data_IF_411977814065
#
_entry.id   IF_411977814065
#
_cell.length_a   1.000
_cell.length_b   1.000
_cell.length_c   1.000
_cell.angle_alpha   90.00
_cell.angle_beta   90.00
_cell.angle_gamma   90.00
#
_symmetry.space_group_name_H-M   'P 1'
#
loop_
_entity.id
_entity.type
_entity.pdbx_description
1 polymer ?
#
# COMPACT_ATOMS: atom_id res chain seq x y z
N UNK A 1 -20.00 1.80 8.16
CA UNK A 1 -18.39 2.74 8.35
C UNK A 1 -18.08 4.35 7.42
N UNK A 2 -17.73 5.17 7.67
CA UNK A 2 -17.37 6.59 6.47
C UNK A 2 -16.38 5.54 5.47
N UNK A 3 -16.76 5.92 4.48
CA UNK A 3 -15.80 5.66 2.90
C UNK A 3 -13.79 5.91 3.34
N UNK A 4 -12.95 4.89 3.18
CA UNK A 4 -11.87 5.32 3.35
C UNK A 4 -11.33 6.06 1.99
N UNK A 5 -10.88 7.27 2.33
CA UNK A 5 -10.03 8.21 1.34
C UNK A 5 -9.50 7.40 0.47
N UNK A 6 -9.16 7.86 -1.04
CA UNK A 6 -7.83 8.02 -1.64
C UNK A 6 -6.51 7.80 -0.53
N UNK A 7 -5.86 6.87 -0.97
CA UNK A 7 -4.16 8.35 -0.53
C UNK A 7 -3.79 9.29 -0.93
N UNK A 8 -3.90 9.33 -2.07
CA UNK A 8 -3.61 10.52 -3.22
C UNK A 8 -4.42 11.17 -4.28
N UNK A 9 -4.24 12.53 -4.00
CA UNK A 9 -4.97 13.36 -5.03
C UNK A 9 -4.07 13.12 -6.40
N UNK A 10 -4.89 13.42 -7.26
CA UNK A 10 -3.90 13.49 -8.67
C UNK A 10 -2.51 14.61 -8.74
N UNK A 11 -2.77 15.45 -7.97
CA UNK A 11 -1.35 16.34 -7.74
C UNK A 11 -0.54 15.45 -7.08
N UNK A 12 -0.97 14.94 -6.06
CA UNK A 12 0.43 13.75 -5.50
C UNK A 12 0.94 12.50 -6.63
N UNK A 13 0.29 11.90 -7.03
CA UNK A 13 0.39 11.42 -8.33
C UNK A 13 1.52 11.92 -9.59
N UNK A 14 1.28 13.31 -10.04
CA UNK A 14 1.85 14.21 -10.63
C UNK A 14 3.26 14.30 -10.21
N UNK A 15 3.20 14.62 -8.64
CA UNK A 15 4.12 15.09 -7.94
C UNK A 15 5.56 13.81 -7.71
N UNK A 16 4.62 12.56 -7.66
CA UNK A 16 5.35 11.63 -7.02
C UNK A 16 6.14 11.13 -8.67
N UNK A 17 5.72 10.93 -9.22
CA UNK A 17 5.61 10.89 -10.81
C UNK A 17 6.96 11.59 -10.99
N UNK A 18 6.90 13.05 -11.15
CA UNK A 18 8.07 13.64 -11.66
C UNK A 18 8.96 13.92 -11.10
N UNK A 19 9.10 13.93 -9.53
CA UNK A 19 10.24 13.45 -8.63
C UNK A 19 10.56 12.26 -9.14
N UNK A 20 9.98 10.65 -9.53
CA UNK A 20 10.71 10.01 -9.71
C UNK A 20 11.25 9.45 -10.95
N UNK A 21 11.27 10.25 -12.03
CA UNK A 21 11.54 10.66 -13.21
C UNK A 21 12.70 11.83 -13.39
N UNK A 22 12.86 12.73 -12.07
CA UNK A 22 14.43 13.75 -11.49
C UNK A 22 13.81 15.09 -13.06
N UNK A 23 12.82 15.28 -13.06
CA UNK A 23 12.36 16.31 -14.30
C UNK A 23 12.34 17.24 -13.55
N UNK A 24 12.71 18.17 -13.88
CA UNK A 24 12.87 20.17 -13.75
C UNK A 24 11.14 20.50 -13.82
N UNK A 25 10.70 21.39 -13.14
CA UNK A 25 9.46 21.85 -13.67
C UNK A 25 9.27 22.49 -15.25
N UNK A 26 10.73 23.05 -15.60
CA UNK A 26 11.07 23.56 -17.03
C UNK A 26 10.91 22.37 -17.82
N UNK A 27 11.75 21.62 -17.40
CA UNK A 27 12.12 19.66 -18.50
C UNK A 27 10.66 19.55 -18.48
N UNK A 28 9.38 19.48 -17.75
CA UNK A 28 8.56 18.81 -17.79
C UNK A 28 7.21 19.53 -18.60
N UNK A 29 7.23 20.93 -18.35
CA UNK A 29 6.17 21.75 -19.00
C UNK A 29 6.59 22.03 -20.69
N UNK A 30 8.10 21.58 -20.35
CA UNK A 30 8.80 21.83 -22.25
C UNK A 30 8.07 20.26 -22.94
N UNK A 31 8.32 19.26 -22.24
CA UNK A 31 8.37 17.95 -22.44
C UNK A 31 6.81 17.45 -22.49
N UNK A 32 5.67 18.26 -22.12
CA UNK A 32 4.54 18.43 -21.66
C UNK A 32 3.75 19.24 -23.15
N UNK A 33 4.29 20.20 -23.55
CA UNK A 33 4.16 21.36 -23.93
C UNK A 33 2.71 22.29 -23.48
N UNK A 34 3.20 22.12 -22.23
CA UNK A 34 2.32 23.10 -21.19
C UNK A 34 3.29 24.50 -20.73
N UNK A 35 2.59 25.26 -20.44
CA UNK A 35 3.12 26.60 -19.62
C UNK A 35 3.78 26.34 -18.41
N UNK A 36 4.93 27.07 -17.81
CA UNK A 36 4.82 26.65 -16.75
C UNK A 36 3.76 26.81 -15.73
N UNK A 37 2.91 27.78 -15.70
CA UNK A 37 1.63 28.46 -14.33
C UNK A 37 0.59 27.45 -15.13
N UNK A 38 0.43 26.54 -15.94
CA UNK A 38 -0.57 25.72 -15.99
C UNK A 38 0.21 24.59 -15.34
N UNK A 39 1.72 24.08 -15.26
CA UNK A 39 1.84 22.99 -14.47
C UNK A 39 1.85 23.39 -13.01
N UNK A 40 2.00 24.10 -12.33
CA UNK A 40 2.19 25.27 -11.09
C UNK A 40 0.64 24.93 -10.80
N UNK A 41 -0.45 25.49 -11.66
CA UNK A 41 -1.72 24.93 -11.36
C UNK A 41 -2.21 24.03 -11.10
N UNK A 42 -1.66 23.01 -11.66
CA UNK A 42 -2.00 21.36 -12.03
C UNK A 42 -1.20 20.99 -10.21
N UNK A 43 -0.01 21.14 -10.11
CA UNK A 43 0.58 20.92 -8.99
C UNK A 43 -0.24 21.45 -7.40
N UNK A 44 -1.05 22.41 -7.73
CA UNK A 44 -1.51 23.25 -6.77
C UNK A 44 -3.06 22.55 -6.53
N UNK A 45 -3.42 21.12 -7.37
CA UNK A 45 -5.02 20.85 -7.15
C UNK A 45 -5.70 21.48 -8.13
N UNK A 46 -5.29 22.37 -9.62
CA UNK A 46 -6.68 22.82 -10.28
C UNK A 46 -6.63 21.69 -11.29
N UNK A 47 -7.95 21.15 -11.61
CA UNK A 47 -8.37 20.54 -12.96
C UNK A 47 -8.49 21.09 -13.82
N UNK A 48 -7.27 21.16 -14.83
CA UNK A 48 -7.56 21.52 -16.21
C UNK A 48 -7.58 20.14 -17.10
N UNK A 49 -8.28 19.36 -17.74
CA UNK A 49 -8.72 18.14 -18.09
C UNK A 49 -7.36 18.20 -19.68
N UNK A 50 -7.38 19.00 -20.29
CA UNK A 50 -6.18 19.45 -21.57
C UNK A 50 -4.99 19.21 -21.11
N UNK A 51 -4.88 20.06 -19.79
CA UNK A 51 -3.23 20.31 -19.50
C UNK A 51 -3.12 18.76 -18.47
N UNK A 52 -4.04 18.02 -17.57
CA UNK A 52 -3.46 16.64 -17.53
C UNK A 52 -3.40 15.61 -18.05
N UNK A 53 -4.05 15.85 -19.57
CA UNK A 53 -3.67 15.33 -20.82
C UNK A 53 -2.69 15.23 -21.54
N UNK A 54 -2.08 15.82 -21.29
CA UNK A 54 -0.65 16.58 -21.51
C UNK A 54 0.69 15.93 -20.58
N UNK A 55 0.38 16.09 -19.66
CA UNK A 55 0.82 16.04 -18.63
C UNK A 55 1.40 14.36 -18.58
N UNK A 56 0.28 13.95 -18.52
CA UNK A 56 0.15 12.17 -18.26
C UNK A 56 1.64 11.41 -18.91
N UNK A 57 1.21 11.71 -20.38
CA UNK A 57 1.92 11.24 -21.30
C UNK A 57 3.64 10.99 -21.28
N UNK A 58 3.94 12.59 -20.60
CA UNK A 58 5.34 12.86 -19.72
C UNK A 58 5.95 12.66 -18.58
N UNK A 59 5.01 12.34 -17.99
CA UNK A 59 5.21 11.57 -16.33
C UNK A 59 5.08 9.71 -16.85
N UNK A 60 4.97 9.27 -17.75
CA UNK A 60 4.68 8.16 -17.86
C UNK A 60 3.40 7.54 -17.20
N UNK A 61 2.49 8.16 -17.36
CA UNK A 61 1.23 7.76 -16.29
C UNK A 61 -0.08 7.58 -17.73
N UNK A 62 -0.76 7.12 -17.70
CA UNK A 62 -2.02 6.95 -18.13
C UNK A 62 -2.99 7.89 -18.15
N UNK A 63 -3.54 8.62 -19.30
CA UNK A 63 -4.48 10.06 -19.07
C UNK A 63 -5.57 9.42 -18.78
N UNK A 64 -6.25 8.94 -18.85
CA UNK A 64 -7.68 8.56 -18.44
C UNK A 64 -7.83 8.66 -17.33
N UNK A 65 -7.08 7.60 -16.54
CA UNK A 65 -7.20 7.30 -14.75
C UNK A 65 -6.37 9.02 -14.26
N UNK A 66 -5.51 9.32 -15.01
CA UNK A 66 -5.63 10.46 -14.22
C UNK A 66 -6.67 11.57 -13.93
N UNK A 67 -7.28 11.86 -15.17
CA UNK A 67 -8.18 12.73 -15.33
C UNK A 67 -9.24 12.16 -14.54
N UNK A 68 -9.86 10.62 -14.08
CA UNK A 68 -10.39 10.20 -13.52
C UNK A 68 -10.25 10.70 -12.01
N UNK A 69 -9.02 10.36 -11.98
CA UNK A 69 -8.85 10.87 -10.51
C UNK A 69 -9.05 11.92 -10.05
N UNK A 70 -8.53 13.00 -10.89
CA UNK A 70 -8.57 14.45 -10.85
C UNK A 70 -10.23 14.39 -10.72
N UNK A 71 -11.22 14.53 -11.92
CA UNK A 71 -12.18 14.85 -11.50
C UNK A 71 -13.41 13.60 -10.22
N UNK A 72 -12.36 13.01 -9.38
CA UNK A 72 -13.23 11.51 -8.25
C UNK A 72 -14.14 10.90 -8.99
N UNK A 73 -14.12 10.42 -10.41
CA UNK A 73 -14.79 9.98 -10.98
C UNK A 73 -14.77 8.43 -10.62
N UNK A 74 -13.85 7.63 -10.06
CA UNK A 74 -13.60 6.75 -9.73
C UNK A 74 -13.25 6.25 -8.35
N UNK A 75 -13.21 5.70 -7.98
CA UNK A 75 -13.34 4.53 -6.24
C UNK A 75 -13.51 3.67 -6.50
N UNK A 76 -12.18 2.20 -5.89
CA UNK A 76 -12.04 1.10 -6.23
C UNK A 76 -13.30 0.24 -5.49
N UNK A 77 -14.00 -0.46 -6.43
CA UNK A 77 -15.47 -1.29 -5.46
C UNK A 77 -14.76 -2.36 -4.14
N UNK A 78 -15.08 -2.21 -2.75
CA UNK A 78 -15.06 -2.68 -2.21
C UNK A 78 -15.52 -4.27 -2.04
N UNK A 79 -14.40 -5.60 -1.65
CA UNK A 79 -14.35 -6.68 -1.83
C UNK A 79 -15.39 -7.35 -0.05
N UNK A 80 -16.27 -7.91 -0.41
CA UNK A 80 -16.88 -8.30 0.95
C UNK A 80 -15.60 -9.45 1.57
N UNK A 81 -15.71 -8.79 2.75
CA UNK A 81 -14.83 -9.33 3.59
C UNK A 81 -14.99 -11.19 3.82
N UNK A 82 -14.09 -12.05 3.76
CA UNK A 82 -14.47 -13.58 4.43
C UNK A 82 -13.94 -13.78 5.64
N UNK A 83 -14.97 -14.60 6.34
CA UNK A 83 -14.16 -15.00 7.17
C UNK A 83 -12.64 -15.34 7.20
N UNK A 84 -12.17 -15.11 8.57
CA UNK A 84 -10.40 -15.16 8.95
C UNK A 84 -9.42 -13.39 7.95
N UNK A 85 -10.32 -13.29 7.53
CA UNK A 85 -9.93 -11.30 7.24
C UNK A 85 -10.64 -10.01 7.94
N UNK A 86 -9.72 -8.95 8.60
CA UNK A 86 -10.08 -8.04 8.92
C UNK A 86 -8.81 -7.06 8.51
N UNK A 87 -9.27 -5.68 8.33
CA UNK A 87 -9.02 -4.71 8.07
C UNK A 87 -9.26 -3.57 9.08
N UNK A 88 -8.09 -2.94 9.50
CA UNK A 88 -8.39 -2.08 10.60
C UNK A 88 -7.40 -0.49 9.84
N UNK A 89 -8.28 0.68 10.32
CA UNK A 89 -7.66 1.77 9.72
C UNK A 89 -7.45 2.91 10.90
N UNK A 90 -6.46 2.97 11.36
CA UNK A 90 -6.08 4.23 12.30
C UNK A 90 -5.37 5.48 12.17
N UNK A 91 -5.64 6.24 12.60
CA UNK A 91 -5.12 7.89 12.72
C UNK A 91 -3.74 7.87 12.95
N UNK A 92 -2.67 8.24 12.49
CA UNK A 92 -1.26 8.62 12.86
C UNK A 92 -1.24 9.76 13.02
N UNK A 93 -0.78 10.66 14.17
CA UNK A 93 -0.68 12.00 14.28
C UNK A 93 1.08 12.30 13.66
N UNK A 94 1.40 12.94 12.76
CA UNK A 94 1.86 13.56 12.14
C UNK A 94 2.39 14.63 12.48
N UNK A 95 3.24 15.17 13.54
CA UNK A 95 3.57 16.28 13.27
C UNK A 95 4.39 17.14 12.64
N UNK A 96 3.91 18.61 12.42
CA UNK A 96 4.01 19.44 11.33
C UNK A 96 3.41 19.35 9.89
N UNK A 97 3.09 18.45 9.56
CA UNK A 97 2.00 18.74 8.03
C UNK A 97 0.79 18.53 8.07
N UNK A 98 -0.03 18.78 9.31
CA UNK A 98 -1.31 19.01 9.20
C UNK A 98 -2.15 18.28 8.83
N UNK A 99 -1.81 16.62 8.42
CA UNK A 99 -2.67 16.66 7.39
C UNK A 99 -2.80 15.09 8.60
N UNK A 100 -4.33 14.47 8.36
CA UNK A 100 -4.56 13.63 8.43
C UNK A 100 -4.19 12.22 8.37
N UNK A 101 -2.52 11.89 8.55
CA UNK A 101 -2.59 10.45 7.67
C UNK A 101 -3.11 9.22 8.39
N UNK A 102 -3.62 8.24 7.50
CA UNK A 102 -4.07 7.38 7.87
C UNK A 102 -3.74 6.02 7.46
N UNK A 103 -3.14 4.91 8.66
CA UNK A 103 -2.32 4.02 8.11
C UNK A 103 -3.46 2.40 8.10
N UNK A 104 -3.11 1.76 7.66
CA UNK A 104 -3.94 0.23 7.69
C UNK A 104 -2.93 -0.52 8.17
N UNK A 105 -3.52 -1.56 9.09
CA UNK A 105 -3.07 -2.84 9.38
C UNK A 105 -4.57 -4.04 9.02
N UNK A 106 -3.85 -5.05 9.44
CA UNK A 106 -4.64 -6.63 8.88
C UNK A 106 -3.89 -7.18 9.26
N UNK A 107 -5.57 -7.99 10.30
CA UNK A 107 -5.67 -9.75 10.66
C UNK A 107 -6.18 -10.73 9.62
N UNK A 108 -5.20 -11.60 9.72
CA UNK A 108 -5.16 -13.02 8.88
C UNK A 108 -5.10 -13.95 10.10
N UNK A 109 -6.52 -14.62 9.48
CA UNK A 109 -6.29 -16.17 10.52
C UNK A 109 -6.53 -17.48 9.79
N UNK A 110 -6.91 -18.55 10.08
CA UNK A 110 -7.15 -19.73 9.88
C UNK A 110 -8.31 -19.74 10.63
N UNK A 111 -9.83 -20.25 10.25
CA UNK A 111 -10.76 -20.38 11.14
C UNK A 111 -11.33 -21.57 11.39
N UNK A 112 -10.01 -22.79 11.02
CA UNK A 112 -10.26 -24.17 11.64
C UNK A 112 -9.63 -23.79 12.80
N UNK A 113 -8.36 -23.25 12.41
CA UNK A 113 -7.29 -23.25 13.89
C UNK A 113 -7.23 -22.12 14.46
N UNK A 114 -8.08 -21.20 14.31
CA UNK A 114 -7.71 -19.70 14.94
C UNK A 114 -6.05 -19.55 15.24
N UNK A 115 -5.06 -20.05 14.26
CA UNK A 115 -4.07 -19.23 14.28
C UNK A 115 -4.04 -18.13 13.45
N UNK A 116 -3.52 -16.77 13.77
CA UNK A 116 -3.74 -15.82 13.31
C UNK A 116 -1.93 -15.09 13.03
N UNK A 117 -2.00 -14.27 12.14
CA UNK A 117 -0.90 -13.38 11.87
C UNK A 117 -1.38 -11.69 11.84
N UNK A 118 -0.97 -10.60 12.19
CA UNK A 118 -1.07 -9.07 12.01
C UNK A 118 -0.35 -8.71 11.18
N UNK A 119 -0.59 -8.41 10.00
CA UNK A 119 0.31 -7.44 9.36
C UNK A 119 0.12 -6.23 9.41
N UNK A 120 1.25 -5.55 9.65
CA UNK A 120 1.73 -4.32 10.29
C UNK A 120 0.91 -4.16 11.76
N UNK A 121 1.41 -3.11 12.27
CA UNK A 121 0.42 -2.18 13.87
C UNK A 121 -0.39 -1.30 13.36
N UNK A 122 -0.71 -0.33 12.41
CA UNK A 122 -1.09 0.59 12.24
C UNK A 122 -0.58 1.44 13.31
N UNK A 123 -0.65 2.40 13.81
CA UNK A 123 -0.45 3.44 14.78
C UNK A 123 -1.79 3.03 15.52
N UNK A 124 -2.57 2.37 15.73
CA UNK A 124 -3.13 1.49 17.28
C UNK A 124 -3.80 0.23 16.91
N UNK A 125 -3.30 -0.26 17.55
CA UNK A 125 -3.96 -1.93 17.40
C UNK A 125 -5.18 -2.77 17.95
N UNK A 126 -5.36 -1.03 19.11
CA UNK A 126 -6.42 -1.81 20.33
C UNK A 126 -7.91 -2.47 19.80
N UNK A 127 -8.33 -2.14 18.45
CA UNK A 127 -8.91 -2.79 17.56
C UNK A 127 -8.64 -4.27 17.20
N UNK A 128 -7.93 -4.67 16.87
CA UNK A 128 -7.22 -5.57 16.54
C UNK A 128 -7.33 -6.68 17.40
N UNK A 129 -6.30 -6.06 18.85
CA UNK A 129 -6.49 -6.82 20.04
C UNK A 129 -7.85 -6.94 20.46
N UNK A 130 -8.87 -6.42 20.71
CA UNK A 130 -9.90 -6.51 20.82
C UNK A 130 -10.66 -7.74 20.12
N UNK A 131 -10.77 -7.77 18.44
CA UNK A 131 -11.06 -8.80 17.88
C UNK A 131 -10.04 -10.51 17.97
N UNK A 132 -9.13 -10.34 17.88
CA UNK A 132 -8.29 -11.58 18.69
C UNK A 132 -8.92 -11.92 19.98
N UNK A 133 -9.22 -11.19 20.44
CA UNK A 133 -9.93 -11.29 22.30
C UNK A 133 -11.33 -12.46 21.81
N UNK A 134 -12.22 -11.57 20.91
CA UNK A 134 -13.32 -11.85 20.89
C UNK A 134 -13.21 -13.30 19.90
N UNK A 135 -12.68 -13.22 18.86
CA UNK A 135 -12.59 -14.57 18.34
C UNK A 135 -11.66 -15.49 18.77
N UNK A 136 -11.21 -15.58 19.64
CA UNK A 136 -9.88 -16.25 20.82
C UNK A 136 -9.37 -17.03 19.75
N UNK A 137 -8.65 -15.91 18.73
CA UNK A 137 -7.40 -16.37 18.14
C UNK A 137 -6.15 -16.44 18.78
N UNK A 138 -5.23 -17.45 18.54
CA UNK A 138 -3.95 -17.91 18.60
C UNK A 138 -3.62 -17.02 18.00
N UNK A 139 -2.19 -15.99 18.48
CA UNK A 139 -1.37 -14.81 17.54
C UNK A 139 -0.48 -15.73 17.49
N UNK A 140 0.19 -16.37 16.16
CA UNK A 140 1.46 -16.81 15.71
C UNK A 140 2.47 -15.38 15.58
N UNK A 141 2.17 -14.47 14.26
CA UNK A 141 2.91 -13.73 13.92
C UNK A 141 2.67 -12.40 13.67
N UNK A 142 3.46 -11.31 13.93
CA UNK A 142 3.32 -10.35 13.51
C UNK A 142 4.61 -10.20 12.07
N UNK A 143 3.79 -10.28 11.23
CA UNK A 143 4.66 -9.20 9.21
C UNK A 143 4.44 -8.35 9.50
N UNK A 144 5.82 -7.18 9.30
CA UNK A 144 5.52 -6.22 8.92
C UNK A 144 5.98 -6.56 6.91
N UNK A 145 5.26 -5.56 6.64
CA UNK A 145 5.56 -4.84 5.30
C UNK A 145 6.61 -4.26 5.28
N UNK A 146 7.14 -3.01 6.02
CA UNK A 146 8.42 -2.61 6.06
C UNK A 146 8.25 -1.51 7.33
N UNK A 147 9.43 -0.87 7.86
CA UNK A 147 9.17 -0.40 9.25
C UNK A 147 9.59 0.91 9.55
N UNK A 148 8.55 1.60 8.41
CA UNK A 148 8.11 3.42 8.56
C UNK A 148 7.35 3.51 9.99
N UNK A 149 7.85 4.36 10.88
CA UNK A 149 6.96 4.73 11.55
C UNK A 149 5.91 4.25 12.44
N UNK A 150 4.46 5.00 11.51
CA UNK A 150 3.40 4.63 11.25
C UNK A 150 2.92 2.86 10.87
N UNK A 151 3.82 2.15 10.69
CA UNK A 151 3.54 0.80 10.32
C UNK A 151 3.87 0.15 11.25
N UNK A 152 4.40 0.66 12.28
CA UNK A 152 5.20 -0.41 13.81
C UNK A 152 4.84 0.58 14.72
N UNK A 153 3.81 1.68 14.96
CA UNK A 153 4.00 2.73 16.03
C UNK A 153 3.23 1.96 17.13
N UNK A 154 2.37 1.05 16.96
CA UNK A 154 1.89 0.11 18.47
C UNK A 154 2.58 -1.21 18.24
N UNK A 155 4.18 -1.57 17.95
CA UNK A 155 4.07 -2.89 17.44
C UNK A 155 4.30 -3.53 18.91
N UNK A 156 5.33 -2.57 19.84
CA UNK A 156 5.48 -2.87 21.42
C UNK A 156 4.25 -3.68 22.16
N UNK A 157 3.25 -2.85 22.19
CA UNK A 157 1.80 -3.10 22.44
C UNK A 157 1.28 -4.65 22.03
N UNK A 158 1.50 -4.87 20.65
CA UNK A 158 0.56 -5.91 20.19
C UNK A 158 1.72 -7.27 20.41
N UNK A 159 2.96 -7.24 20.53
CA UNK A 159 4.02 -8.33 20.73
C UNK A 159 3.52 -8.19 22.69
N UNK A 160 4.10 -7.46 22.66
CA UNK A 160 3.20 -8.11 24.87
C UNK A 160 2.44 -8.32 25.33
N UNK A 161 1.08 -7.67 24.16
CA UNK A 161 -0.11 -8.53 24.72
C UNK A 161 -0.39 -9.83 23.80
N UNK A 162 0.11 -10.38 23.04
CA UNK A 162 0.13 -11.63 21.96
C UNK A 162 1.29 -12.21 22.44
N UNK A 163 2.40 -12.33 22.77
CA UNK A 163 4.05 -13.59 22.24
C UNK A 163 3.73 -13.39 21.02
N UNK A 164 2.94 -12.91 20.09
CA UNK A 164 3.98 -13.31 18.74
C UNK A 164 5.21 -12.69 18.28
N UNK A 165 5.86 -13.72 17.52
CA UNK A 165 6.72 -13.64 16.62
C UNK A 165 6.84 -12.39 15.63
N UNK A 166 7.67 -11.44 15.75
CA UNK A 166 7.75 -10.89 14.75
C UNK A 166 8.64 -10.88 13.86
N UNK A 167 8.21 -10.92 12.50
CA UNK A 167 9.08 -11.11 11.21
C UNK A 167 8.88 -9.86 10.32
N UNK A 168 10.13 -9.63 9.47
CA UNK A 168 10.20 -8.44 8.71
C UNK A 168 11.15 -9.12 7.42
N UNK A 169 11.10 -8.29 6.44
CA UNK A 169 12.74 -8.62 5.66
C UNK A 169 14.30 -8.35 6.05
N UNK A 170 14.69 -9.16 5.93
CA UNK A 170 16.27 -9.42 6.39
C UNK A 170 17.38 -7.50 5.85
N UNK A 171 16.21 -7.36 4.58
CA UNK A 171 16.67 -5.97 4.58
C UNK A 171 15.81 -4.63 5.47
N UNK A 172 15.04 -4.93 5.68
CA UNK A 172 14.52 -3.60 6.89
C UNK A 172 15.51 -3.62 8.02
N UNK A 173 15.60 -2.23 8.64
CA UNK A 173 15.78 -2.28 10.17
C UNK A 173 15.63 -3.00 10.74
N UNK A 174 16.39 -3.66 11.54
CA UNK A 174 15.49 -4.46 12.92
C UNK A 174 14.30 -3.36 13.62
N UNK A 175 13.34 -3.58 13.77
CA UNK A 175 12.04 -2.82 14.25
C UNK A 175 12.48 -3.07 15.75
N UNK A 176 12.87 -3.59 16.51
CA UNK A 176 13.01 -4.37 17.70
C UNK A 176 14.15 -6.06 17.98
N UNK A 177 14.87 -5.42 19.40
CA UNK A 177 15.93 -6.42 19.61
C UNK A 177 14.66 -7.88 19.25
N UNK A 178 14.97 -9.02 18.65
CA UNK A 178 14.25 -10.20 18.06
C UNK A 178 13.55 -10.57 17.77
N UNK A 179 13.46 -9.31 16.69
CA UNK A 179 13.06 -9.61 15.14
C UNK A 179 13.24 -10.92 14.45
N UNK A 180 12.51 -11.45 13.91
CA UNK A 180 13.22 -12.46 12.62
C UNK A 180 13.14 -12.26 11.76
N UNK A 181 13.70 -12.60 10.79
CA UNK A 181 13.82 -11.98 9.05
C UNK A 181 13.88 -13.49 8.13
N UNK A 182 13.12 -12.97 7.30
CA UNK A 182 13.28 -13.87 5.76
C UNK A 182 13.75 -13.07 4.85
N UNK A 183 13.73 -14.16 3.35
CA UNK A 183 14.32 -14.03 2.46
C UNK A 183 12.98 -13.96 1.52
N UNK A 184 13.44 -12.87 0.21
CA UNK A 184 12.18 -13.01 -0.95
C UNK A 184 12.23 -15.06 -0.97
N UNK A 185 10.90 -14.60 -1.10
CA UNK A 185 9.91 -16.43 -1.70
C UNK A 185 9.97 -17.24 -0.55
N UNK A 186 10.50 -16.41 0.63
CA UNK A 186 9.82 -17.59 1.96
C UNK A 186 8.09 -17.91 1.61
N UNK A 187 8.27 -19.50 2.09
CA UNK A 187 6.67 -19.58 1.98
C UNK A 187 6.74 -19.71 3.80
N UNK A 188 5.01 -19.01 4.30
CA UNK A 188 5.29 -19.70 5.79
C UNK A 188 3.52 -20.04 5.86
N UNK A 189 3.39 -20.84 6.75
CA UNK A 189 2.06 -21.73 6.99
C UNK A 189 1.54 -20.82 7.87
N UNK A 190 0.04 -20.35 7.78
CA UNK A 190 -0.59 -20.24 9.16
C UNK A 190 -2.08 -20.57 8.90
N UNK A 191 -2.02 -22.28 9.90
CA UNK A 191 -2.81 -22.84 9.80
C UNK A 191 -2.88 -23.60 8.26
N UNK A 192 -4.35 -23.97 7.54
CA UNK A 192 -4.18 -23.92 6.22
C UNK A 192 -3.94 -23.05 4.51
N UNK A 193 -3.66 -21.72 5.31
CA UNK A 193 -3.37 -20.54 4.59
C UNK A 193 -1.61 -20.46 4.32
N UNK A 194 -1.42 -20.62 2.91
CA UNK A 194 -0.13 -19.99 2.44
C UNK A 194 0.21 -18.54 2.53
N UNK A 195 1.71 -18.49 2.96
CA UNK A 195 2.10 -16.94 2.62
C UNK A 195 3.12 -16.99 2.27
N UNK A 196 3.23 -16.40 0.89
CA UNK A 196 4.51 -15.99 -0.10
C UNK A 196 4.63 -14.54 0.02
N UNK A 197 6.18 -14.82 0.47
CA UNK A 197 6.83 -12.98 0.71
C UNK A 197 7.73 -12.86 -0.70
N UNK A 198 6.75 -11.67 -1.43
CA UNK A 198 7.69 -11.05 -2.36
C UNK A 198 8.34 -9.66 -2.07
N UNK A 199 9.64 -9.54 -2.25
CA UNK A 199 10.70 -8.28 -1.94
C UNK A 199 10.11 -7.07 -2.83
N UNK A 200 8.83 -6.42 -2.66
CA UNK A 200 8.78 -5.17 -3.28
C UNK A 200 9.67 -3.90 -3.10
N UNK A 201 10.93 -3.92 -2.81
CA UNK A 201 11.66 -2.87 -2.51
C UNK A 201 11.50 -1.52 -3.58
N UNK A 202 11.61 -0.32 -2.87
CA UNK A 202 11.85 0.83 -3.73
C UNK A 202 11.50 1.96 -2.85
N UNK A 203 9.99 2.26 -1.77
CA UNK A 203 9.36 2.85 -0.99
C UNK A 203 10.28 2.55 0.22
N UNK A 204 10.65 1.43 0.51
CA UNK A 204 11.92 1.06 1.72
C UNK A 204 12.65 -0.11 1.04
N UNK A 205 13.63 -0.33 1.72
CA UNK A 205 14.71 -1.26 1.18
C UNK A 205 14.31 -3.24 1.56
N UNK A 206 13.87 -2.62 2.45
CA UNK A 206 12.83 -4.48 2.18
C UNK A 206 11.24 -4.59 2.42
N UNK A 207 10.89 -3.78 1.72
CA UNK A 207 9.30 -3.25 1.22
C UNK A 207 8.87 -4.66 0.78
N UNK A 208 7.85 -5.25 1.37
CA UNK A 208 7.38 -7.07 1.32
C UNK A 208 6.48 -6.38 1.24
N UNK A 209 5.63 -7.64 -0.37
CA UNK A 209 4.36 -7.83 -0.17
C UNK A 209 4.42 -9.27 0.69
N UNK A 210 3.09 -9.56 1.03
CA UNK A 210 2.84 -10.69 1.50
C UNK A 210 1.67 -11.29 0.53
N UNK A 211 1.69 -12.52 -0.24
CA UNK A 211 0.11 -12.94 -1.08
C UNK A 211 0.22 -14.36 -0.31
N UNK A 212 -1.01 -14.05 -0.31
CA UNK A 212 -1.93 -15.16 0.52
C UNK A 212 -2.80 -15.86 0.08
N UNK A 213 -2.86 -17.25 0.65
CA UNK A 213 -4.02 -18.04 -0.63
C UNK A 213 -4.16 -19.03 0.46
N UNK A 214 -5.58 -19.29 0.31
CA UNK A 214 -6.59 -20.46 1.27
C UNK A 214 -7.42 -19.77 1.70
N UNK A 215 -7.68 -18.37 1.89
CA UNK A 215 -9.02 -17.56 1.80
C UNK A 215 -10.09 -17.46 0.74
N UNK A 216 -10.78 -17.34 0.83
CA UNK A 216 -12.05 -16.87 -0.55
C UNK A 216 -11.94 -16.51 -1.66
N UNK A 217 -10.62 -15.85 -1.33
CA UNK A 217 -10.14 -15.05 -2.35
C UNK A 217 -8.87 -14.71 -2.13
N UNK A 218 -8.00 -14.73 -3.47
CA UNK A 218 -6.36 -14.26 -2.74
C UNK A 218 -6.24 -12.95 -2.75
N UNK A 219 -5.57 -12.70 -1.86
CA UNK A 219 -4.89 -11.60 -1.10
C UNK A 219 -3.27 -11.04 -1.30
N UNK A 220 -3.58 -10.33 -1.39
CA UNK A 220 -1.93 -9.47 -1.57
C UNK A 220 -2.02 -8.02 -0.72
N UNK A 221 -1.69 -8.34 0.57
CA UNK A 221 -0.53 -7.51 1.96
C UNK A 221 0.12 -6.84 0.95
N UNK A 222 0.30 -5.19 0.34
CA UNK A 222 1.42 -4.63 -0.49
C UNK A 222 2.16 -3.71 0.30
N UNK A 223 1.64 -3.18 1.62
CA UNK A 223 1.87 -2.34 2.19
C UNK A 223 2.37 -1.20 1.45
N UNK A 224 3.62 -0.33 1.09
CA UNK A 224 3.11 0.80 0.52
C UNK A 224 4.05 0.64 -0.81
N UNK A 225 4.07 -0.12 -1.44
CA UNK A 225 4.02 -0.69 -2.90
C UNK A 225 3.49 -0.14 -4.40
N UNK A 226 2.30 -0.04 -3.65
CA UNK A 226 1.01 0.06 -4.45
C UNK A 226 -0.23 0.32 -3.57
N UNK A 227 -0.96 2.29 -4.18
CA UNK A 227 -2.62 2.21 -3.44
C UNK A 227 -3.51 2.37 -4.52
N UNK A 228 -4.46 2.33 -3.77
CA UNK A 228 -5.68 2.39 -5.09
C UNK A 228 -5.46 4.00 -5.79
N UNK A 229 -5.13 3.92 -7.52
CA UNK A 229 -4.90 4.74 -8.12
C UNK A 229 -3.63 5.72 -8.17
N UNK A 230 -2.94 4.95 -7.24
CA UNK A 230 -1.01 5.30 -6.85
C UNK A 230 -0.37 4.30 -6.52
N UNK A 231 0.70 4.95 -5.79
CA UNK A 231 1.58 3.69 -5.72
C UNK A 231 2.42 4.71 -4.76
N UNK A 232 3.05 4.16 -3.72
CA UNK A 232 4.20 4.79 -2.42
C UNK A 232 4.95 5.90 -3.50
N UNK A 233 5.22 6.86 -2.48
CA UNK A 233 6.69 7.88 -2.56
C UNK A 233 8.08 6.83 -2.66
N UNK A 234 8.86 7.38 -3.83
CA UNK A 234 10.42 6.85 -3.90
C UNK A 234 11.09 7.72 -4.73
N UNK A 235 11.60 8.83 -4.31
CA UNK A 235 12.14 9.62 -4.90
C UNK A 235 13.79 9.26 -5.84
N UNK A 236 14.10 8.36 -4.69
CA UNK A 236 15.73 7.95 -5.18
C UNK A 236 15.70 6.54 -5.90
N UNK A 237 14.58 5.39 -5.66
CA UNK A 237 14.05 4.13 -5.97
C UNK A 237 13.38 3.76 -6.73
N UNK A 238 12.52 4.96 -7.61
CA UNK A 238 11.15 4.99 -8.51
C UNK A 238 11.25 4.04 -8.94
N UNK A 239 12.21 3.90 -10.01
CA UNK A 239 12.62 3.21 -10.87
C UNK A 239 12.30 1.29 -10.35
N UNK A 240 12.83 1.34 -9.24
CA UNK A 240 13.29 -0.44 -8.57
C UNK A 240 11.40 -0.39 -8.41
N UNK A 241 10.86 0.17 -7.56
CA UNK A 241 9.62 -0.03 -7.29
C UNK A 241 8.34 -0.43 -8.20
N UNK A 242 8.56 0.79 -9.39
CA UNK A 242 8.09 0.71 -10.36
C UNK A 242 7.97 -0.78 -10.61
N UNK A 243 9.22 -0.95 -11.46
CA UNK A 243 9.37 -2.51 -12.26
C UNK A 243 9.19 -3.52 -10.73
N UNK A 244 9.23 -3.38 -9.71
CA UNK A 244 8.63 -4.43 -8.53
C UNK A 244 7.54 -4.56 -8.33
N UNK A 245 6.84 -3.21 -8.97
CA UNK A 245 4.85 -3.57 -9.23
C UNK A 245 4.92 -4.22 -10.39
N UNK A 246 5.32 -3.71 -11.36
CA UNK A 246 5.09 -4.73 -12.76
C UNK A 246 5.26 -6.17 -12.81
N UNK A 247 6.34 -6.58 -12.02
CA UNK A 247 6.92 -8.00 -12.11
C UNK A 247 6.46 -8.30 -11.32
N UNK A 248 6.28 -8.40 -10.20
CA UNK A 248 5.83 -9.10 -8.94
C UNK A 248 4.42 -8.54 -8.47
N UNK A 249 3.58 -7.87 -8.50
CA UNK A 249 1.98 -7.24 -8.04
C UNK A 249 1.43 -7.63 -9.27
N UNK A 250 1.81 -7.06 -9.84
CA UNK A 250 0.54 -6.97 -11.12
C UNK A 250 0.84 -8.13 -12.15
N UNK A 251 1.83 -9.07 -11.90
CA UNK A 251 1.46 -10.63 -12.54
C UNK A 251 1.06 -11.45 -11.76
N UNK A 252 0.16 -11.42 -10.38
CA UNK A 252 -0.56 -12.10 -9.41
C UNK A 252 -1.89 -12.32 -10.33
N UNK A 253 -3.18 -13.14 -9.58
CA UNK A 253 -4.15 -13.47 -10.37
C UNK A 253 -5.15 -12.23 -10.49
N UNK A 254 -5.83 -12.11 -11.49
CA UNK A 254 -6.31 -10.75 -11.91
C UNK A 254 -7.56 -10.53 -10.83
N UNK A 255 -8.00 -11.31 -10.04
CA UNK A 255 -8.91 -11.54 -8.74
C UNK A 255 -8.33 -10.98 -7.26
N UNK A 256 -6.68 -11.05 -7.70
CA UNK A 256 -6.20 -10.95 -6.07
C UNK A 256 -6.70 -9.21 -5.65
N UNK A 257 -7.21 -9.67 -4.42
CA UNK A 257 -7.52 -8.43 -3.27
C UNK A 257 -6.20 -7.67 -3.18
N UNK A 258 -5.99 -6.51 -3.37
CA UNK A 258 -4.89 -5.69 -3.07
C UNK A 258 -5.26 -4.77 -1.38
N UNK A 259 -4.64 -5.33 -0.31
CA UNK A 259 -4.15 -4.83 1.07
C UNK A 259 -3.50 -3.31 1.00
N UNK A 260 -3.58 -2.29 0.17
CA UNK A 260 -1.97 -1.40 0.84
C UNK A 260 -2.32 -0.81 2.18
N UNK A 261 -1.17 -0.13 2.60
CA UNK A 261 -0.69 0.71 3.88
C UNK A 261 -1.37 1.92 4.01
N UNK A 262 -1.69 2.25 2.91
CA UNK A 262 -3.05 3.26 2.83
C UNK A 262 -4.05 3.14 2.13
N UNK A 263 -5.23 4.61 2.42
CA UNK A 263 -5.91 4.17 1.33
C UNK A 263 -7.21 2.73 1.65
N UNK A 264 -8.41 2.53 0.91
CA UNK A 264 -8.90 1.80 0.52
C UNK A 264 -8.32 0.33 -0.17
N UNK A 265 -9.09 -0.56 0.13
CA UNK A 265 -8.74 -1.81 -0.83
C UNK A 265 -9.59 -1.78 -1.74
N UNK A 266 -8.43 -2.11 -2.98
CA UNK A 266 -8.94 -2.46 -4.52
C UNK A 266 -8.38 -3.82 -4.90
N UNK A 267 -8.32 -3.98 -6.40
CA UNK A 267 -8.35 -5.13 -6.67
C UNK A 267 -7.17 -5.21 -7.70
N UNK A 268 -6.53 -6.00 -8.07
CA UNK A 268 -5.56 -6.11 -9.77
C UNK A 268 -6.19 -5.77 -10.62
N UNK A 269 -7.45 -6.35 -10.51
CA UNK A 269 -8.10 -6.17 -12.12
C UNK A 269 -8.37 -4.49 -12.23
N UNK A 270 -8.92 -3.88 -10.86
CA UNK A 270 -9.52 -2.63 -10.83
C UNK A 270 -7.96 -1.66 -10.74
N UNK A 271 -6.87 -2.19 -10.45
CA UNK A 271 -5.58 -1.45 -10.73
C UNK A 271 -4.80 -0.89 -12.15
N UNK A 272 -5.04 -2.56 -12.50
CA UNK A 272 -4.45 -1.89 -14.32
C UNK A 272 -5.28 -1.21 -15.20
N UNK A 273 -6.74 -0.87 -14.47
CA UNK A 273 -7.61 -0.44 -15.67
C UNK A 273 -7.78 1.36 -14.89
N UNK A 274 -7.28 1.37 -13.46
CA UNK A 274 -7.74 2.87 -12.88
C UNK A 274 -6.74 3.37 -12.32
N UNK A 275 -5.41 3.10 -12.44
CA UNK A 275 -4.41 3.41 -11.80
C UNK A 275 -3.37 4.15 -12.90
N UNK A 276 -3.42 5.37 -12.33
CA UNK A 276 -2.47 6.52 -13.52
C UNK A 276 -0.93 5.73 -13.68
N UNK A 277 -0.14 5.24 -12.80
CA UNK A 277 1.09 4.39 -13.28
C UNK A 277 0.83 3.09 -13.73
N UNK A 278 -0.47 2.69 -13.95
CA UNK A 278 0.23 1.43 -14.52
C UNK A 278 -0.98 0.52 -15.22
N UNK A 279 -2.32 1.42 -15.55
CA UNK A 279 -3.55 1.21 -16.57
C UNK A 279 -2.72 1.26 -18.14
N UNK A 280 -3.24 0.44 -18.65
CA UNK A 280 -2.33 -0.05 -20.39
C UNK A 280 -3.95 0.01 -20.96
#
# INVERSE_FOLDING_TARGET
MSRIPLEDDFNDVINKAQRGLKLSDEALARKAGVKPEQLEAAKRGEVVVSVLRRLAPALRLAPGPLVALAQRAWYPEQPVFPHGFAMFNSYFPHEGIGLDMRVNSYLVWDVRTRTAAAFDTGANCFRLLELVQAEKLIMLYVFLTHTHEDHVADLDRLVTTTGADVWASEREPAPFHGARTFKENSHLQLGSLDIKTLLTSGHSPGQTTYFITGLSWPLAIVGDSLFASSMGGSADHYEEQYQNNLKKILTLPRDTVIAPGHGPLTTLAQEKKHNPFFAR
#
